data_IF_405041247001
#
_entry.id   IF_405041247001
#
_cell.length_a   1.000
_cell.length_b   1.000
_cell.length_c   1.000
_cell.angle_alpha   90.00
_cell.angle_beta   90.00
_cell.angle_gamma   90.00
#
_symmetry.space_group_name_H-M   'P 1'
#
loop_
_entity.id
_entity.type
_entity.pdbx_description
1 polymer ?
#
# COMPACT_ATOMS: atom_id res chain seq x y z
N UNK A 1 1.54 -10.96 12.85
CA UNK A 1 2.90 -10.58 13.29
C UNK A 1 3.31 -11.56 12.07
N UNK A 2 2.98 -12.55 10.94
CA UNK A 2 3.60 -13.27 9.79
C UNK A 2 2.62 -12.99 8.53
N UNK A 3 2.35 -11.97 7.87
CA UNK A 3 1.56 -11.50 7.12
C UNK A 3 2.02 -11.43 5.69
N UNK A 4 1.86 -12.68 4.69
CA UNK A 4 2.62 -12.79 3.73
C UNK A 4 1.83 -12.13 2.58
N UNK A 5 0.41 -11.84 2.62
CA UNK A 5 -0.20 -10.74 1.45
C UNK A 5 -0.96 -10.26 2.17
N UNK A 6 -1.62 -8.76 1.80
CA UNK A 6 -2.60 -8.01 2.67
C UNK A 6 -2.77 -7.32 1.35
N UNK A 7 -4.22 -7.69 1.09
CA UNK A 7 -5.25 -6.03 -0.09
C UNK A 7 -6.34 -5.36 0.79
N UNK A 8 -5.82 -4.21 0.28
CA UNK A 8 -6.38 -2.78 1.44
C UNK A 8 -7.33 -2.06 0.36
N UNK A 9 -8.63 -2.60 0.60
CA UNK A 9 -9.28 -2.19 -0.20
C UNK A 9 -10.94 -1.83 1.61
N UNK A 10 -10.53 -0.40 1.57
CA UNK A 10 -11.23 0.54 3.10
C UNK A 10 -11.94 1.91 2.33
N UNK A 11 -12.37 2.26 3.61
CA UNK A 11 -12.44 3.83 3.76
C UNK A 11 -11.11 4.65 3.61
N UNK A 12 -11.37 5.40 2.64
CA UNK A 12 -10.05 5.94 1.86
C UNK A 12 -9.31 6.46 3.63
N UNK A 13 -10.02 7.06 4.58
CA UNK A 13 -9.78 8.04 5.63
C UNK A 13 -8.53 7.14 6.59
N UNK A 14 -8.87 5.65 6.64
CA UNK A 14 -8.15 4.26 7.35
C UNK A 14 -6.66 3.71 6.32
N UNK A 15 -6.82 3.95 5.24
CA UNK A 15 -5.74 3.65 4.63
C UNK A 15 -4.31 4.23 4.90
N UNK A 16 -3.96 5.35 5.30
CA UNK A 16 -2.67 5.32 5.69
C UNK A 16 -2.49 4.71 7.61
N UNK A 17 -3.44 5.00 8.39
CA UNK A 17 -3.08 3.81 9.17
C UNK A 17 -3.03 2.40 9.29
N UNK A 18 -3.40 1.61 7.78
CA UNK A 18 -3.76 0.60 7.89
C UNK A 18 -2.34 0.28 7.18
N UNK A 19 -1.71 0.58 6.47
CA UNK A 19 -0.46 0.88 6.00
C UNK A 19 0.25 0.96 6.81
N UNK A 20 0.85 1.96 7.95
CA UNK A 20 1.56 1.91 9.04
C UNK A 20 1.53 0.50 10.03
N UNK A 21 0.34 0.21 10.21
CA UNK A 21 0.11 -1.37 10.66
C UNK A 21 0.58 -2.57 10.15
N UNK A 22 0.32 -2.43 9.10
CA UNK A 22 0.59 -3.95 8.10
C UNK A 22 1.65 -3.89 7.67
N UNK A 23 2.66 -3.04 7.03
CA UNK A 23 3.93 -2.69 6.66
C UNK A 23 5.07 -3.66 7.79
N UNK A 24 4.56 -2.99 8.88
CA UNK A 24 5.76 -4.12 9.99
C UNK A 24 5.57 -5.46 10.16
N UNK A 25 4.36 -5.49 9.86
CA UNK A 25 3.55 -7.39 10.28
C UNK A 25 3.78 -8.11 8.52
N UNK A 26 4.66 -7.49 7.66
CA UNK A 26 4.24 -8.26 6.36
C UNK A 26 5.75 -8.81 7.06
N UNK A 27 5.89 -10.26 6.57
CA UNK A 27 7.24 -11.09 5.89
C UNK A 27 7.92 -10.23 4.78
N UNK A 28 9.46 -10.60 4.70
CA UNK A 28 10.15 -10.39 3.61
C UNK A 28 9.93 -11.10 2.49
N UNK A 29 9.72 -10.31 1.34
CA UNK A 29 9.10 -11.08 0.34
C UNK A 29 7.20 -10.91 0.32
N UNK A 30 6.79 -10.45 1.56
CA UNK A 30 5.09 -10.49 1.39
C UNK A 30 5.00 -9.10 0.56
N UNK A 31 3.71 -8.87 0.32
CA UNK A 31 2.85 -8.00 -0.41
C UNK A 31 1.89 -7.15 0.31
N UNK A 32 1.98 -5.95 0.21
CA UNK A 32 0.61 -5.02 0.45
C UNK A 32 0.43 -4.53 -1.19
N UNK A 33 -1.13 -4.70 -1.55
CA UNK A 33 -1.39 -4.33 -2.73
C UNK A 33 -2.53 -3.43 -1.61
N UNK A 34 -2.67 -2.27 -2.50
CA UNK A 34 -4.15 -1.28 -2.55
C UNK A 34 -4.66 -0.40 -3.24
N UNK A 35 -6.11 -0.88 -3.76
CA UNK A 35 -6.88 -0.38 -4.61
C UNK A 35 -6.98 1.41 -4.86
N UNK A 36 -7.34 1.60 -5.52
CA UNK A 36 -8.18 3.07 -5.92
C UNK A 36 -7.18 4.08 -6.13
N UNK A 37 -5.65 3.38 -6.69
CA UNK A 37 -4.46 4.45 -5.93
C UNK A 37 -4.43 5.57 -7.25
N UNK A 38 -5.43 5.64 -8.46
CA UNK A 38 -5.42 6.80 -9.65
C UNK A 38 -6.80 7.31 -9.18
N UNK A 39 -8.02 6.84 -9.41
CA UNK A 39 -9.38 7.22 -8.81
C UNK A 39 -9.76 8.39 -7.65
N UNK A 40 -9.08 7.79 -6.92
CA UNK A 40 -9.21 8.87 -5.37
C UNK A 40 -7.76 9.45 -5.03
N UNK A 41 -6.77 9.55 -6.14
CA UNK A 41 -5.26 10.37 -5.87
C UNK A 41 -5.35 11.06 -4.96
N UNK A 42 -6.76 12.72 -5.00
CA UNK A 42 -5.96 13.53 -3.94
C UNK A 42 -6.54 12.84 -2.29
N UNK A 43 -7.43 12.24 -2.31
CA UNK A 43 -7.21 11.54 -0.76
C UNK A 43 -5.99 11.09 -0.32
N UNK A 44 -5.60 9.55 -1.63
CA UNK A 44 -4.59 8.74 -1.21
C UNK A 44 -3.48 9.15 -0.84
N UNK A 45 -2.86 10.70 -1.53
CA UNK A 45 -1.52 11.39 -2.49
C UNK A 45 -0.66 10.98 -0.73
N UNK A 46 -1.27 11.29 0.46
CA UNK A 46 -0.13 11.39 1.63
C UNK A 46 0.35 9.68 1.51
N UNK A 47 -0.77 8.98 1.71
CA UNK A 47 -0.43 7.17 1.78
C UNK A 47 -0.17 7.16 0.10
N UNK A 48 -0.05 7.71 -0.49
CA UNK A 48 1.17 6.84 -1.70
C UNK A 48 1.95 7.33 -1.70
N UNK A 49 2.69 8.23 -1.55
CA UNK A 49 4.00 9.04 -1.33
C UNK A 49 4.59 8.73 -0.08
N UNK A 50 4.22 8.27 0.95
CA UNK A 50 4.65 7.74 2.12
C UNK A 50 4.76 6.23 1.70
N UNK A 51 4.56 5.87 0.79
CA UNK A 51 4.77 4.28 0.78
C UNK A 51 5.66 4.46 -0.67
N UNK A 52 5.76 4.81 -1.25
CA UNK A 52 6.48 5.27 -2.50
C UNK A 52 8.38 5.81 -2.00
N UNK A 53 8.11 6.79 -1.39
CA UNK A 53 9.27 6.99 -0.38
C UNK A 53 9.80 5.65 0.71
N UNK A 54 9.12 4.66 1.00
CA UNK A 54 9.66 3.95 2.04
C UNK A 54 10.59 2.90 2.04
N UNK A 55 11.72 3.26 2.10
CA UNK A 55 12.62 2.31 2.48
C UNK A 55 12.38 1.09 3.36
N UNK A 56 11.62 0.38 3.91
CA UNK A 56 11.25 -0.74 4.26
C UNK A 56 10.45 -1.44 2.83
N UNK A 57 10.25 -1.23 2.09
CA UNK A 57 9.22 -1.85 0.91
C UNK A 57 9.97 -0.91 -0.44
N UNK A 58 9.56 -2.02 -1.72
CA UNK A 58 10.07 -1.22 -2.93
C UNK A 58 8.64 -1.37 -3.10
N UNK A 59 8.06 -0.71 -3.88
CA UNK A 59 7.17 0.42 -4.36
C UNK A 59 6.19 0.60 -5.77
N UNK A 60 5.53 0.81 -6.29
CA UNK A 60 4.95 1.09 -7.53
C UNK A 60 3.79 1.13 -7.73
N UNK A 61 3.07 2.45 -8.91
CA UNK A 61 1.45 1.99 -8.93
C UNK A 61 1.54 1.53 -10.23
N UNK A 62 1.03 0.60 -9.92
CA UNK A 62 0.19 -0.33 -11.88
C UNK A 62 -1.08 0.21 -12.09
N UNK A 63 -0.67 0.94 -13.33
CA UNK A 63 -2.11 1.08 -13.92
C UNK A 63 -3.44 0.30 -14.59
N UNK A 64 -3.51 -0.74 -13.91
CA UNK A 64 -4.36 -1.56 -14.12
C UNK A 64 -5.91 -1.27 -13.13
N UNK A 65 -7.45 -0.84 -13.76
CA UNK A 65 -7.97 -0.97 -13.29
C UNK A 65 -8.31 0.79 -12.67
N UNK A 66 -8.32 1.10 -11.16
CA UNK A 66 -8.91 2.05 -11.27
C UNK A 66 -7.13 2.58 -10.17
N UNK A 67 -5.99 1.83 -10.35
CA UNK A 67 -4.84 1.73 -9.79
C UNK A 67 -4.38 0.95 -8.61
N UNK A 68 -3.27 0.26 -8.75
CA UNK A 68 -3.21 -0.72 -7.79
C UNK A 68 -1.67 -0.09 -7.13
N UNK A 69 -1.74 0.37 -5.96
CA UNK A 69 -0.24 0.39 -5.54
C UNK A 69 -0.23 -0.73 -4.84
N UNK A 70 1.22 -1.33 -5.39
CA UNK A 70 2.00 -2.44 -4.71
C UNK A 70 3.26 -2.36 -4.17
N UNK A 71 3.28 -3.24 -2.99
CA UNK A 71 4.90 -3.03 -2.03
C UNK A 71 5.29 -4.15 -1.83
N UNK A 72 6.29 -4.61 -2.08
CA UNK A 72 6.83 -5.99 -1.66
C UNK A 72 7.85 -5.23 -0.61
N UNK A 73 7.79 -6.01 0.44
CA UNK A 73 8.68 -6.42 1.88
C UNK A 73 10.16 -6.67 1.39
N UNK A 74 11.18 -5.71 1.56
CA UNK A 74 12.58 -5.94 1.98
C UNK A 74 12.71 -7.38 2.51
#
# INVERSE_FOLDING_TARGET
>A
DKIAFCFLDAEKEVYQECYETVVPKLVKGGLLVADNAINHQATLQPMLDRALADERVDAMIIPIGKGELVCLKN
#
